data_IF_775635367629
#
_entry.id   IF_775635367629
#
_cell.length_a   1.000
_cell.length_b   1.000
_cell.length_c   1.000
_cell.angle_alpha   90.00
_cell.angle_beta   90.00
_cell.angle_gamma   90.00
#
_symmetry.space_group_name_H-M   'P 1'
#
loop_
_entity.id
_entity.type
_entity.pdbx_description
1 polymer ?
#
# COMPACT_ATOMS: atom_id res chain seq x y z
N UNK A 1 9.22 2.23 -6.26
CA UNK A 1 9.55 0.36 -6.14
C UNK A 1 10.00 0.36 -4.91
N UNK A 2 11.02 1.04 -4.44
CA UNK A 2 11.16 0.61 -3.12
C UNK A 2 9.92 0.48 -1.42
N UNK A 3 9.23 1.66 -1.84
CA UNK A 3 8.55 1.70 -0.47
C UNK A 3 7.29 0.78 -1.10
N UNK A 4 6.83 -0.05 -1.85
CA UNK A 4 5.61 -1.20 -2.01
C UNK A 4 6.57 -2.31 -1.65
N UNK A 5 8.18 -2.73 -2.18
CA UNK A 5 8.86 -3.56 -1.71
C UNK A 5 8.98 -3.85 -0.18
N UNK A 6 9.31 -2.71 0.62
CA UNK A 6 9.59 -2.62 1.67
C UNK A 6 8.32 -2.82 2.53
N UNK A 7 7.15 -2.11 2.32
CA UNK A 7 5.70 -2.41 3.01
C UNK A 7 5.20 -3.85 2.33
N UNK A 8 5.53 -4.66 1.60
CA UNK A 8 5.40 -6.07 1.36
C UNK A 8 6.16 -6.83 2.78
N UNK A 9 7.30 -6.82 2.62
CA UNK A 9 8.44 -7.10 3.29
C UNK A 9 7.68 -6.88 5.06
N UNK A 10 7.65 -5.91 5.42
CA UNK A 10 7.06 -5.46 6.92
C UNK A 10 5.70 -6.71 7.09
N UNK A 11 4.92 -5.81 6.23
CA UNK A 11 3.60 -6.73 6.51
C UNK A 11 3.70 -8.86 6.52
N UNK A 12 4.53 -8.88 5.69
CA UNK A 12 4.88 -10.71 5.52
C UNK A 12 5.67 -10.60 6.52
N UNK A 13 6.28 -10.06 7.48
CA UNK A 13 7.32 -10.32 8.47
C UNK A 13 6.66 -9.64 9.52
N UNK A 14 5.29 -9.83 10.33
CA UNK A 14 4.89 -9.61 11.82
C UNK A 14 5.86 -9.57 12.59
N UNK A 15 6.95 -9.82 12.76
CA UNK A 15 7.98 -10.32 13.79
C UNK A 15 8.69 -9.19 13.88
N UNK A 16 9.11 -9.11 12.61
CA UNK A 16 9.92 -7.65 12.51
C UNK A 16 9.36 -6.21 12.90
N UNK A 17 7.93 -6.34 12.93
CA UNK A 17 7.11 -5.01 12.94
C UNK A 17 7.09 -4.68 14.63
N UNK A 18 6.78 -6.20 15.48
CA UNK A 18 6.81 -6.64 16.94
C UNK A 18 8.24 -5.88 16.98
N UNK A 19 9.21 -6.67 16.63
CA UNK A 19 11.02 -6.42 17.22
C UNK A 19 11.01 -4.67 17.31
N UNK A 20 10.12 -4.23 16.52
CA UNK A 20 10.40 -2.78 16.13
C UNK A 20 9.74 -1.79 16.50
N UNK A 21 8.34 -2.36 17.05
CA UNK A 21 7.59 -1.55 17.94
C UNK A 21 7.56 -1.91 19.68
N UNK A 22 8.91 -2.78 19.87
CA UNK A 22 8.93 -3.34 21.38
C UNK A 22 9.44 -2.27 21.92
N UNK A 23 9.21 -1.70 23.13
CA UNK A 23 10.09 -0.74 23.55
C UNK A 23 11.49 -1.06 24.42
N UNK A 24 11.43 -2.22 24.78
CA UNK A 24 12.16 -2.91 25.92
C UNK A 24 13.76 -3.28 24.75
N UNK A 25 13.52 -2.90 23.39
CA UNK A 25 14.43 -3.28 22.23
C UNK A 25 15.28 -2.25 22.05
N UNK A 26 16.32 -1.84 22.75
CA UNK A 26 17.29 -0.62 22.80
C UNK A 26 17.18 -0.13 20.72
N UNK A 27 17.20 1.44 20.62
CA UNK A 27 16.44 1.94 19.49
C UNK A 27 18.34 2.04 18.47
N UNK A 28 19.34 1.34 19.11
CA UNK A 28 20.31 1.60 18.51
C UNK A 28 20.16 0.14 17.62
N UNK A 29 19.45 -0.92 18.34
CA UNK A 29 19.54 -2.15 17.57
C UNK A 29 18.57 -2.08 16.44
N UNK A 30 17.57 -1.71 17.01
CA UNK A 30 17.01 -1.40 15.87
C UNK A 30 17.14 -0.84 14.36
N UNK A 31 18.17 0.31 14.87
CA UNK A 31 18.66 1.05 14.15
C UNK A 31 19.87 -0.11 13.11
N UNK A 32 20.28 -0.39 13.94
CA UNK A 32 20.98 -1.70 12.98
C UNK A 32 20.39 -2.70 12.20
N UNK A 33 19.53 -2.78 12.97
CA UNK A 33 18.67 -3.69 11.59
C UNK A 33 18.00 -3.21 10.80
N UNK A 34 17.55 -1.97 10.90
CA UNK A 34 16.72 -0.70 9.49
C UNK A 34 17.76 -0.80 8.67
N UNK A 35 19.12 -0.53 9.06
CA UNK A 35 19.93 -0.19 8.08
C UNK A 35 20.47 -1.34 7.08
N UNK A 36 20.24 -2.60 7.94
CA UNK A 36 20.93 -3.97 7.49
C UNK A 36 19.86 -4.10 5.78
N UNK A 37 18.28 -4.04 6.18
CA UNK A 37 17.28 -4.08 5.75
C UNK A 37 16.56 -3.53 4.92
N UNK A 38 16.96 -1.90 4.93
CA UNK A 38 16.32 -1.13 4.03
C UNK A 38 17.23 -0.11 4.02
N UNK A 39 17.70 0.97 2.90
CA UNK A 39 18.22 1.89 2.40
C UNK A 39 17.27 3.33 2.35
N UNK A 40 18.39 4.50 2.28
CA UNK A 40 17.60 6.04 2.94
C UNK A 40 17.20 6.12 1.47
N UNK A 41 16.12 7.04 1.45
CA UNK A 41 15.18 7.48 2.36
C UNK A 41 15.02 6.70 3.72
N UNK A 42 14.20 5.95 3.13
CA UNK A 42 13.24 4.17 3.82
C UNK A 42 13.63 4.17 5.06
N UNK A 43 15.10 3.68 5.25
CA UNK A 43 16.09 3.32 6.17
C UNK A 43 15.94 4.38 7.98
N UNK A 44 15.85 5.87 7.46
CA UNK A 44 15.50 7.32 8.02
C UNK A 44 14.55 7.41 8.58
N UNK A 45 13.22 7.27 7.87
CA UNK A 45 11.42 7.34 8.09
C UNK A 45 11.40 6.11 8.85
N UNK A 46 12.15 5.04 8.96
CA UNK A 46 11.86 4.19 9.98
C UNK A 46 12.20 3.90 11.15
N UNK A 47 13.72 4.50 11.30
CA UNK A 47 14.18 4.62 12.43
C UNK A 47 13.45 6.26 13.21
N UNK A 48 12.84 6.99 12.48
CA UNK A 48 12.10 8.06 12.86
C UNK A 48 10.57 7.57 13.82
N UNK A 49 9.67 6.85 13.16
CA UNK A 49 9.13 6.22 13.74
C UNK A 49 9.51 5.28 14.72
N UNK A 50 9.93 4.00 14.54
CA UNK A 50 10.78 3.80 16.19
C UNK A 50 11.33 4.87 16.90
N UNK A 51 11.81 5.76 17.09
CA UNK A 51 12.52 7.23 17.81
C UNK A 51 11.36 7.33 18.30
N UNK A 52 10.06 7.76 17.98
CA UNK A 52 8.71 8.12 18.28
C UNK A 52 7.86 7.10 19.06
N UNK A 53 8.10 5.95 18.70
CA UNK A 53 7.53 4.84 18.82
C UNK A 53 6.06 4.54 18.47
N UNK A 54 6.64 5.39 16.95
CA UNK A 54 4.87 5.05 16.07
C UNK A 54 5.14 4.21 14.86
N UNK A 55 5.26 2.69 15.11
CA UNK A 55 5.87 2.01 14.55
C UNK A 55 4.21 0.99 14.02
N UNK A 56 3.16 1.15 15.27
CA UNK A 56 2.20 1.18 14.95
C UNK A 56 1.08 1.74 13.73
N UNK A 57 1.57 2.98 13.60
CA UNK A 57 0.57 3.68 12.80
C UNK A 57 1.18 3.53 11.31
N UNK A 58 1.93 2.92 11.43
CA UNK A 58 2.96 2.24 9.99
C UNK A 58 1.38 2.04 8.72
N UNK A 59 0.81 1.30 8.78
CA UNK A 59 -0.18 1.01 7.71
C UNK A 59 -0.82 1.81 7.35
N UNK A 60 -1.92 2.64 8.84
CA UNK A 60 -2.12 4.02 8.27
C UNK A 60 -1.50 5.25 6.91
N UNK A 61 -0.10 5.28 7.46
CA UNK A 61 0.82 5.97 6.88
C UNK A 61 0.98 5.70 5.34
N UNK A 62 1.40 4.16 5.19
CA UNK A 62 1.55 3.57 4.07
C UNK A 62 -0.13 3.80 3.31
N UNK A 63 -1.11 3.76 3.81
CA UNK A 63 -2.13 3.70 3.12
C UNK A 63 -2.71 5.38 2.45
N UNK A 64 -2.13 6.12 3.33
CA UNK A 64 -2.17 7.38 2.92
C UNK A 64 -0.69 7.90 1.69
N UNK A 65 0.27 7.51 2.03
CA UNK A 65 1.19 7.26 0.90
C UNK A 65 0.77 6.77 -0.25
N UNK A 66 0.35 6.05 -0.34
CA UNK A 66 -0.26 5.44 -1.98
C UNK A 66 -1.72 6.09 -2.28
N UNK A 67 -2.31 6.56 -1.39
CA UNK A 67 -3.02 7.62 -1.94
C UNK A 67 -2.64 9.07 -2.49
N UNK A 68 -1.82 9.32 -2.19
CA UNK A 68 -0.74 10.46 -2.57
C UNK A 68 -0.27 10.15 -3.71
N UNK A 69 0.38 8.85 -3.74
CA UNK A 69 0.82 8.79 -5.34
C UNK A 69 -0.40 8.53 -6.14
N UNK A 70 -1.38 8.39 -6.05
CA UNK A 70 -2.22 8.15 -7.06
C UNK A 70 -2.58 9.11 -7.29
N UNK A 71 -3.18 9.81 -6.62
CA UNK A 71 -3.15 11.95 -7.15
C UNK A 71 -2.29 12.32 -7.53
N UNK A 72 -1.33 12.40 -7.52
CA UNK A 72 -0.23 12.68 -7.95
C UNK A 72 0.52 12.13 -9.40
N UNK A 73 -0.28 10.81 -9.76
CA UNK A 73 -0.18 10.02 -10.76
C UNK A 73 -1.74 10.46 -11.84
N UNK A 74 -2.26 10.83 -11.36
CA UNK A 74 -4.24 11.51 -11.57
C UNK A 74 -4.99 9.95 -11.59
N UNK A 75 -4.10 9.13 -10.54
CA UNK A 75 -5.13 7.59 -11.08
C UNK A 75 -6.27 7.84 -10.11
N UNK A 76 -7.56 7.38 -10.92
CA UNK A 76 -8.65 6.87 -10.07
C UNK A 76 -8.83 5.53 -9.66
N UNK A 77 -8.69 5.10 -8.10
CA UNK A 77 -9.29 3.70 -7.83
C UNK A 77 -10.79 3.83 -8.28
N UNK A 78 -10.78 2.09 -8.85
CA UNK A 78 -12.65 2.04 -8.97
C UNK A 78 -12.65 0.59 -8.54
N UNK A 79 -13.81 0.22 -7.58
CA UNK A 79 -13.82 -1.34 -7.69
C UNK A 79 -15.35 -1.76 -8.23
N UNK A 80 -15.36 -3.08 -9.26
CA UNK A 80 -16.06 -3.19 -10.09
C UNK A 80 -16.79 -4.59 -9.33
N UNK A 81 -18.02 -4.33 -8.85
CA UNK A 81 -18.91 -5.77 -8.05
C UNK A 81 -19.38 -6.38 -9.62
N UNK A 82 -19.23 -7.86 -9.17
CA UNK A 82 -19.70 -8.70 -10.35
C UNK A 82 -19.89 -10.46 -9.67
N UNK A 83 -20.79 -10.57 -10.51
CA UNK A 83 -21.62 -12.01 -10.22
C UNK A 83 -20.40 -12.78 -10.95
N UNK A 84 -19.99 -12.59 -12.05
CA UNK A 84 -18.81 -13.81 -12.99
C UNK A 84 -17.75 -12.62 -13.24
N UNK A 85 -16.25 -12.56 -13.45
CA UNK A 85 -15.53 -11.99 -13.70
C UNK A 85 -15.49 -11.13 -15.57
N UNK A 86 -15.47 -10.53 -15.37
CA UNK A 86 -15.42 -9.72 -17.13
C UNK A 86 -14.31 -10.22 -17.88
N UNK A 87 -14.81 -10.08 -19.08
CA UNK A 87 -13.89 -10.35 -19.99
C UNK A 87 -12.66 -9.49 -19.91
N UNK A 88 -11.47 -9.52 -20.82
CA UNK A 88 -10.40 -8.79 -20.76
C UNK A 88 -10.76 -7.52 -21.62
N UNK A 89 -11.44 -8.00 -22.65
CA UNK A 89 -12.55 -6.42 -23.86
C UNK A 89 -13.35 -5.86 -22.89
N UNK A 90 -14.29 -6.51 -21.98
CA UNK A 90 -14.89 -6.14 -20.63
C UNK A 90 -14.38 -4.72 -20.04
N UNK A 91 -13.22 -5.17 -19.38
CA UNK A 91 -12.36 -4.69 -18.43
C UNK A 91 -11.85 -3.93 -19.41
N UNK A 92 -11.52 -3.50 -20.23
CA UNK A 92 -10.80 -2.21 -20.58
C UNK A 92 -11.47 -1.82 -21.10
N UNK A 93 -12.99 -1.88 -21.60
CA UNK A 93 -14.30 -0.82 -21.82
C UNK A 93 -14.89 -0.18 -20.66
N UNK A 94 -14.59 -1.02 -19.65
CA UNK A 94 -14.78 0.00 -18.19
C UNK A 94 -13.93 0.80 -17.91
N UNK A 95 -12.45 0.24 -17.97
CA UNK A 95 -11.33 1.30 -17.60
C UNK A 95 -11.65 2.69 -18.28
N UNK A 96 -11.89 2.59 -19.72
CA UNK A 96 -11.99 3.40 -20.44
C UNK A 96 -13.00 4.40 -20.46
N UNK A 97 -14.67 3.76 -20.28
CA UNK A 97 -15.16 4.66 -19.35
C UNK A 97 -15.28 5.62 -17.98
N UNK A 98 -15.00 4.78 -17.12
CA UNK A 98 -14.18 5.54 -15.53
C UNK A 98 -13.46 6.71 -16.20
N UNK A 99 -11.98 5.98 -17.31
CA UNK A 99 -11.04 6.86 -17.29
C UNK A 99 -11.74 8.17 -17.92
N UNK A 100 -12.80 8.09 -19.24
CA UNK A 100 -13.55 9.30 -19.47
C UNK A 100 -13.97 10.26 -18.56
N UNK A 101 -15.06 9.37 -17.58
CA UNK A 101 -16.18 9.92 -16.77
C UNK A 101 -15.46 10.70 -15.91
N UNK A 102 -13.86 10.17 -15.16
CA UNK A 102 -13.39 11.06 -14.00
C UNK A 102 -12.36 12.31 -14.55
N UNK A 103 -12.15 12.09 -16.07
CA UNK A 103 -10.83 13.16 -16.52
C UNK A 103 -9.37 12.59 -16.31
N UNK A 104 -9.53 11.40 -15.55
CA UNK A 104 -8.48 10.60 -15.21
C UNK A 104 -7.15 10.27 -16.16
N UNK A 105 -6.13 10.65 -15.64
CA UNK A 105 -5.08 9.78 -16.11
C UNK A 105 -4.84 8.38 -16.42
N UNK A 106 -4.96 7.63 -15.22
CA UNK A 106 -5.07 6.07 -15.16
C UNK A 106 -5.85 5.53 -14.05
N UNK A 107 -6.54 4.69 -14.45
CA UNK A 107 -7.41 3.99 -13.46
C UNK A 107 -6.77 2.34 -12.98
N UNK A 108 -7.35 2.74 -11.58
CA UNK A 108 -6.67 1.00 -11.07
C UNK A 108 -8.48 0.49 -10.69
N UNK A 109 -8.13 -0.27 -11.43
CA UNK A 109 -10.15 -1.46 -11.14
C UNK A 109 -9.70 -2.06 -10.06
N UNK A 110 -10.52 -2.47 -9.43
CA UNK A 110 -10.03 -3.89 -8.17
C UNK A 110 -11.74 -4.66 -8.37
N UNK A 111 -11.42 -5.55 -9.05
CA UNK A 111 -12.42 -6.59 -9.65
C UNK A 111 -13.19 -7.48 -8.27
N UNK A 112 -14.03 -7.22 -7.45
CA UNK A 112 -14.54 -8.18 -6.58
C UNK A 112 -15.97 -9.02 -6.91
N UNK A 113 -15.25 -10.24 -6.75
CA UNK A 113 -16.99 -11.14 -7.10
C UNK A 113 -17.32 -11.43 -6.15
N UNK A 114 -18.65 -11.27 -5.82
CA UNK A 114 -19.62 -11.21 -5.08
C UNK A 114 -21.26 -12.11 -5.79
N UNK A 115 -20.36 -12.97 -4.96
CA UNK A 115 -21.76 -14.40 -6.05
C UNK A 115 -23.00 -14.51 -5.17
N UNK A 116 -23.25 -13.00 -3.85
CA UNK A 116 -24.99 -13.01 -4.06
C UNK A 116 -25.50 -11.62 -3.96
N UNK A 117 -24.34 -11.32 -5.29
CA UNK A 117 -25.33 -10.07 -5.99
C UNK A 117 -26.23 -10.67 -6.81
N UNK A 118 -27.45 -10.49 -6.36
CA UNK A 118 -28.45 -10.40 -7.55
C UNK A 118 -28.31 -9.68 -9.20
N UNK A 119 -27.84 -10.35 -9.54
CA UNK A 119 -28.24 -9.91 -11.13
C UNK A 119 -29.03 -9.10 -11.93
#
# INVERSE_FOLDING_TARGET
QQIKAAVTLLRKNPLLTQVLSDPRVRFAEKEKCLDRIFTPPFSSFMKVLCKHERVYALTEIFEAYQDLCRQKAGTVQAQLLCVEPPSAEQTEKMRAFVKKKFGAANVELDIAVQPDLLG
#
